data_IF_829759493745
#
_entry.id   IF_829759493745
#
_cell.length_a   1.000
_cell.length_b   1.000
_cell.length_c   1.000
_cell.angle_alpha   90.00
_cell.angle_beta   90.00
_cell.angle_gamma   90.00
#
_symmetry.space_group_name_H-M   'P 1'
#
loop_
_entity.id
_entity.type
_entity.pdbx_description
1 polymer ?
#
# COMPACT_ATOMS: atom_id res chain seq x y z
N UNK A 1 -6.63 -17.26 -17.80
CA UNK A 1 -5.59 -16.26 -17.95
C UNK A 1 -4.32 -17.16 -17.91
N UNK A 2 -3.24 -17.43 -18.66
CA UNK A 2 -2.30 -18.26 -18.68
C UNK A 2 -1.28 -18.16 -17.53
N UNK A 3 -0.45 -18.63 -16.78
CA UNK A 3 0.92 -18.38 -16.16
C UNK A 3 1.77 -17.31 -16.29
N UNK A 4 1.93 -17.21 -17.96
CA UNK A 4 3.16 -16.47 -18.17
C UNK A 4 1.94 -14.86 -18.32
N UNK A 5 1.06 -14.49 -18.41
CA UNK A 5 -0.18 -13.64 -18.45
C UNK A 5 -0.13 -13.21 -17.02
N UNK A 6 -0.20 -14.27 -16.07
CA UNK A 6 -0.31 -13.55 -14.59
C UNK A 6 1.11 -12.88 -13.92
N UNK A 7 2.15 -13.37 -14.76
CA UNK A 7 2.95 -13.07 -14.41
C UNK A 7 3.58 -11.24 -15.06
N UNK A 8 2.96 -10.90 -15.74
CA UNK A 8 3.24 -9.66 -16.40
C UNK A 8 2.14 -9.14 -15.62
N UNK A 9 1.29 -9.47 -15.63
CA UNK A 9 -0.28 -8.63 -15.27
C UNK A 9 0.90 -7.93 -13.66
N UNK A 10 1.12 -8.87 -12.90
CA UNK A 10 1.64 -8.52 -11.52
C UNK A 10 2.95 -7.75 -11.66
N UNK A 11 3.93 -8.07 -12.65
CA UNK A 11 4.78 -6.86 -12.74
C UNK A 11 4.07 -5.56 -12.75
N UNK A 12 3.52 -5.54 -14.10
CA UNK A 12 2.34 -4.41 -14.42
C UNK A 12 2.14 -3.82 -13.50
N UNK A 13 1.40 -4.49 -12.33
CA UNK A 13 0.57 -3.74 -11.31
C UNK A 13 1.70 -3.47 -10.47
N UNK A 14 2.97 -4.13 -10.88
CA UNK A 14 3.73 -3.49 -9.36
C UNK A 14 4.83 -2.23 -9.85
N UNK A 15 5.13 -2.28 -11.43
CA UNK A 15 5.27 -0.73 -11.68
C UNK A 15 4.46 0.31 -11.69
N UNK A 16 2.74 -0.36 -11.74
CA UNK A 16 2.06 0.69 -11.89
C UNK A 16 2.11 1.28 -10.48
N UNK A 17 2.25 0.76 -9.19
CA UNK A 17 2.28 1.25 -7.96
C UNK A 17 3.70 1.99 -7.77
N UNK A 18 4.43 1.52 -8.40
CA UNK A 18 5.83 2.62 -7.89
C UNK A 18 6.11 3.61 -8.79
N UNK A 19 5.11 4.25 -9.80
CA UNK A 19 4.87 5.11 -10.47
C UNK A 19 3.67 5.83 -9.72
N UNK A 20 3.21 5.63 -8.58
CA UNK A 20 2.04 6.19 -7.73
C UNK A 20 2.92 7.48 -7.11
N UNK A 21 4.15 7.52 -6.68
CA UNK A 21 5.21 8.36 -6.20
C UNK A 21 5.51 9.49 -6.47
N UNK A 22 5.73 8.93 -8.44
CA UNK A 22 6.42 9.82 -9.29
C UNK A 22 4.79 10.72 -9.76
N UNK A 23 3.88 10.10 -9.66
CA UNK A 23 2.75 10.69 -9.97
C UNK A 23 2.38 11.92 -9.56
N UNK A 24 2.49 11.30 -7.79
CA UNK A 24 2.23 12.33 -6.24
C UNK A 24 3.32 13.67 -6.17
N UNK A 25 4.32 13.12 -7.18
CA UNK A 25 5.39 14.22 -7.34
C UNK A 25 5.36 14.85 -8.21
N UNK A 26 5.12 14.91 -9.14
CA UNK A 26 4.38 15.42 -10.64
C UNK A 26 3.25 16.57 -9.87
N UNK A 27 2.50 16.05 -9.92
CA UNK A 27 1.06 16.39 -9.07
C UNK A 27 1.43 17.48 -7.90
N UNK A 28 1.04 19.59 -8.46
CA UNK A 28 1.43 20.08 -7.89
C UNK A 28 1.01 20.42 -6.47
N UNK A 29 -0.25 20.42 -6.67
CA UNK A 29 -1.09 20.15 -5.74
C UNK A 29 -1.04 19.28 -4.24
N UNK A 30 -1.93 19.68 -2.85
CA UNK A 30 -1.75 19.42 -1.88
C UNK A 30 -1.89 17.74 -1.50
N UNK A 31 -0.73 17.09 -0.69
CA UNK A 31 -1.32 15.74 -0.10
C UNK A 31 -2.74 15.34 -0.20
N UNK A 32 -3.28 16.03 0.37
CA UNK A 32 -4.47 16.01 0.64
C UNK A 32 -5.54 16.10 -0.63
N UNK A 33 -5.25 16.75 -1.53
CA UNK A 33 -5.60 17.15 -2.97
C UNK A 33 -5.95 15.64 -3.61
N UNK A 34 -4.43 15.72 -3.72
CA UNK A 34 -3.96 14.37 -4.68
C UNK A 34 -4.65 13.02 -3.85
N UNK A 35 -4.76 12.60 -2.57
CA UNK A 35 -5.61 11.58 -2.63
C UNK A 35 -6.60 11.82 -2.35
N UNK A 36 -7.57 12.84 -2.40
CA UNK A 36 -8.76 12.91 -2.91
C UNK A 36 -9.34 12.65 -3.94
N UNK A 37 -8.83 13.77 -5.15
CA UNK A 37 -8.87 12.88 -6.54
C UNK A 37 -8.41 12.13 -7.34
N UNK A 38 -7.54 11.09 -6.46
CA UNK A 38 -7.11 9.77 -6.77
C UNK A 38 -8.06 9.00 -6.37
N UNK A 39 -8.61 9.18 -5.37
CA UNK A 39 -9.83 8.50 -4.68
C UNK A 39 -11.04 8.38 -5.58
N UNK A 40 -11.30 9.42 -5.89
CA UNK A 40 -12.46 10.29 -7.29
C UNK A 40 -12.33 9.66 -8.54
N UNK A 41 -11.13 9.33 -9.03
CA UNK A 41 -10.96 8.62 -10.18
C UNK A 41 -10.84 7.37 -10.19
N UNK A 42 -10.38 6.61 -8.97
CA UNK A 42 -10.46 5.41 -8.25
C UNK A 42 -12.10 4.52 -8.49
N UNK A 43 -12.84 5.70 -7.83
CA UNK A 43 -14.20 4.82 -7.66
C UNK A 43 -14.99 5.15 -9.07
N UNK A 44 -14.39 5.35 -9.98
CA UNK A 44 -15.16 6.30 -11.04
C UNK A 44 -14.88 5.13 -12.44
N UNK A 45 -13.57 4.46 -11.96
CA UNK A 45 -12.88 3.34 -12.82
C UNK A 45 -13.13 2.18 -11.96
N UNK A 46 -13.47 1.98 -11.13
CA UNK A 46 -14.23 0.49 -10.22
C UNK A 46 -15.56 0.20 -10.50
N UNK A 47 -16.79 1.60 -10.54
CA UNK A 47 -18.00 1.50 -10.93
C UNK A 47 -17.93 1.11 -12.37
N UNK A 48 -17.17 1.93 -13.19
CA UNK A 48 -17.13 1.03 -14.43
C UNK A 48 -16.60 -0.57 -14.57
N UNK A 49 -15.56 -0.46 -13.60
CA UNK A 49 -14.88 -2.25 -13.64
C UNK A 49 -16.31 -2.88 -12.88
N UNK A 50 -17.09 -2.57 -11.72
CA UNK A 50 -17.95 -3.42 -11.18
C UNK A 50 -19.26 -3.78 -12.37
N UNK A 51 -19.51 -2.50 -13.50
CA UNK A 51 -20.36 -2.89 -14.35
C UNK A 51 -20.02 -3.85 -15.34
N UNK A 52 -19.07 -3.55 -15.59
CA UNK A 52 -18.23 -4.77 -17.10
C UNK A 52 -17.96 -5.76 -16.87
N UNK A 53 -17.55 -6.06 -15.37
CA UNK A 53 -17.25 -7.23 -14.85
C UNK A 53 -18.29 -8.64 -14.25
N UNK A 54 -19.02 -8.16 -14.01
CA UNK A 54 -20.21 -8.37 -12.84
C UNK A 54 -19.47 -9.43 -12.18
N UNK A 55 -18.81 -8.75 -10.27
CA UNK A 55 -17.88 -9.27 -9.46
C UNK A 55 -18.86 -10.39 -9.16
N UNK A 56 -18.74 -11.44 -9.24
CA UNK A 56 -19.40 -12.64 -8.37
C UNK A 56 -19.31 -13.15 -6.86
N UNK A 57 -18.76 -12.25 -6.14
CA UNK A 57 -18.52 -12.12 -4.50
C UNK A 57 -20.23 -11.72 -4.29
N UNK A 58 -20.33 -12.24 -2.43
CA UNK A 58 -21.20 -11.84 -2.02
C UNK A 58 -20.87 -10.18 -1.83
N UNK A 59 -22.44 -9.51 -1.41
CA UNK A 59 -22.29 -8.16 -1.40
C UNK A 59 -22.17 -7.81 0.11
N UNK A 60 -21.37 -6.77 0.30
CA UNK A 60 -21.13 -6.58 1.59
C UNK A 60 -22.50 -6.40 2.58
N UNK A 61 -22.40 -6.92 3.77
CA UNK A 61 -23.17 -7.06 5.10
C UNK A 61 -22.82 -5.48 5.44
N UNK A 62 -23.88 -5.07 6.39
CA UNK A 62 -23.85 -3.76 7.72
C UNK A 62 -22.74 -3.48 8.19
N UNK A 63 -21.94 -4.66 8.50
CA UNK A 63 -20.59 -5.20 9.66
C UNK A 63 -19.75 -4.69 8.46
N UNK A 64 -19.59 -5.68 7.54
CA UNK A 64 -18.75 -5.35 6.52
C UNK A 64 -18.42 -4.17 5.81
N UNK A 65 -19.28 -3.64 5.86
CA UNK A 65 -19.47 -1.95 4.97
C UNK A 65 -18.86 -1.12 6.29
N UNK A 66 -19.06 -1.42 7.37
CA UNK A 66 -18.39 -0.15 8.24
C UNK A 66 -16.90 -0.51 8.63
N UNK A 67 -16.45 -2.16 8.52
CA UNK A 67 -15.07 -2.25 8.53
C UNK A 67 -14.36 -1.58 7.35
N UNK A 68 -15.17 -1.88 5.93
CA UNK A 68 -14.72 -1.42 4.80
C UNK A 68 -14.20 -0.39 4.51
N UNK A 69 -15.45 1.13 5.16
CA UNK A 69 -15.22 2.55 5.42
C UNK A 69 -14.53 2.72 6.29
N UNK A 70 -14.03 1.86 7.36
CA UNK A 70 -12.68 1.83 8.16
C UNK A 70 -11.72 1.89 7.40
N UNK A 71 -11.32 0.54 6.99
CA UNK A 71 -10.21 0.35 6.06
C UNK A 71 -10.13 1.22 5.18
N UNK A 72 -11.47 2.10 4.26
CA UNK A 72 -11.04 3.50 3.32
C UNK A 72 -10.50 4.47 4.45
N UNK A 73 -10.65 4.96 5.54
CA UNK A 73 -10.18 6.08 6.51
C UNK A 73 -8.36 5.62 6.61
N UNK A 74 -7.99 4.10 6.75
CA UNK A 74 -6.45 4.18 7.26
C UNK A 74 -6.33 3.79 5.62
N UNK A 75 -6.31 3.15 4.94
CA UNK A 75 -6.07 3.70 3.28
C UNK A 75 -5.92 5.25 3.16
N UNK A 76 -7.00 6.46 3.12
CA UNK A 76 -6.61 7.87 2.73
C UNK A 76 -5.87 8.22 3.74
N UNK A 77 -5.46 7.84 4.95
CA UNK A 77 -4.48 8.32 6.15
C UNK A 77 -3.24 7.79 5.41
N UNK A 78 -3.01 6.51 4.95
CA UNK A 78 -1.93 5.55 4.49
C UNK A 78 -1.51 6.99 3.01
N UNK A 79 -2.81 7.34 2.32
CA UNK A 79 -2.11 7.77 1.24
C UNK A 79 -1.73 9.45 1.48
N UNK A 80 -2.44 10.16 2.36
CA UNK A 80 -1.56 11.21 3.10
C UNK A 80 -0.50 11.19 3.18
N UNK A 81 0.07 10.55 4.11
CA UNK A 81 1.27 10.31 5.25
C UNK A 81 1.92 10.39 3.89
N UNK A 82 1.68 9.58 2.85
CA UNK A 82 2.80 8.97 1.65
C UNK A 82 3.22 9.93 0.61
N UNK A 83 2.26 10.69 0.18
CA UNK A 83 2.27 11.98 -0.73
C UNK A 83 3.04 13.11 0.40
N UNK A 84 2.65 13.53 1.84
CA UNK A 84 3.74 13.94 2.25
C UNK A 84 4.82 13.92 2.22
N UNK A 85 4.97 12.65 2.64
CA UNK A 85 6.69 11.91 2.47
C UNK A 85 7.46 12.37 1.26
N UNK A 86 6.69 11.79 0.06
CA UNK A 86 7.05 12.30 -1.11
C UNK A 86 7.18 14.17 -1.84
N UNK A 87 6.67 14.55 -1.25
CA UNK A 87 6.51 16.16 -1.32
C UNK A 87 7.91 16.63 -0.74
N UNK A 88 8.15 16.25 0.70
CA UNK A 88 8.80 16.61 1.75
C UNK A 88 10.42 16.01 1.62
N UNK A 89 10.73 14.51 1.47
CA UNK A 89 11.62 14.14 1.01
C UNK A 89 12.05 13.54 -0.24
N UNK A 90 11.11 13.35 -1.16
CA UNK A 90 11.56 12.49 -2.77
C UNK A 90 10.66 10.93 -2.35
N UNK A 91 10.31 10.83 -3.22
CA UNK A 91 9.98 9.41 -4.28
C UNK A 91 11.15 8.23 -3.68
N UNK A 92 12.37 8.31 -3.35
CA UNK A 92 12.82 7.45 -2.90
C UNK A 92 12.90 6.80 -1.48
N UNK A 93 12.84 8.27 -0.90
CA UNK A 93 13.19 8.07 1.00
C UNK A 93 11.23 7.71 0.90
N UNK A 94 10.23 8.11 0.57
CA UNK A 94 8.81 7.70 0.76
C UNK A 94 8.85 5.90 0.53
N UNK A 95 8.89 6.01 -0.88
CA UNK A 95 9.10 4.22 -0.78
C UNK A 95 9.82 3.45 0.21
N UNK A 96 10.83 3.77 0.39
CA UNK A 96 11.59 2.87 0.92
C UNK A 96 10.96 3.02 2.76
N UNK A 97 10.58 4.28 2.96
CA UNK A 97 10.20 4.28 4.41
C UNK A 97 8.56 3.42 4.56
N UNK A 98 7.71 3.20 3.15
CA UNK A 98 6.50 2.75 3.49
C UNK A 98 6.68 1.12 3.19
N UNK A 99 8.08 1.07 2.53
CA UNK A 99 8.35 -0.32 2.53
C UNK A 99 8.74 -1.76 4.13
N UNK A 100 8.24 -0.70 5.16
CA UNK A 100 8.53 -1.08 6.42
C UNK A 100 6.80 -1.68 6.81
N UNK A 101 6.06 -1.49 5.86
CA UNK A 101 4.70 -1.92 6.66
C UNK A 101 4.88 -3.55 6.46
N UNK A 102 5.46 -4.41 6.17
CA UNK A 102 5.59 -5.95 6.57
C UNK A 102 6.31 -6.31 7.53
N UNK A 103 7.29 -5.30 8.18
CA UNK A 103 7.38 -5.95 9.74
C UNK A 103 6.59 -5.22 10.60
N UNK A 104 5.67 -3.98 10.56
CA UNK A 104 4.69 -3.80 11.16
C UNK A 104 3.88 -4.57 10.87
N UNK A 105 3.35 -5.55 9.96
CA UNK A 105 1.80 -6.48 9.69
C UNK A 105 2.55 -7.75 10.69
N UNK A 106 3.73 -7.77 10.86
CA UNK A 106 4.28 -9.40 11.43
C UNK A 106 4.40 -9.06 13.00
N UNK A 107 4.70 -7.61 13.54
CA UNK A 107 4.60 -7.23 14.57
C UNK A 107 2.70 -7.36 15.08
N UNK A 108 2.24 -6.66 14.57
CA UNK A 108 0.43 -6.16 14.80
C UNK A 108 0.02 -7.53 14.98
N UNK A 109 -0.24 -8.47 13.84
CA UNK A 109 -0.58 -9.98 13.83
C UNK A 109 -0.34 -10.39 14.82
N UNK A 110 0.80 -10.39 15.49
CA UNK A 110 0.84 -11.17 17.21
C UNK A 110 0.84 -10.62 18.09
N UNK A 111 0.11 -9.52 18.18
CA UNK A 111 -0.15 -8.33 19.05
C UNK A 111 -1.71 -8.92 18.64
N UNK A 112 -2.38 -8.59 17.98
CA UNK A 112 -4.16 -8.53 17.23
C UNK A 112 -4.34 -10.01 17.39
N UNK A 113 -4.10 -11.24 16.99
CA UNK A 113 -4.75 -12.27 16.65
C UNK A 113 -3.65 -12.85 17.68
N UNK A 114 -2.69 -12.68 18.68
CA UNK A 114 -2.24 -13.61 19.49
C UNK A 114 -1.11 -14.54 18.48
N UNK A 115 -0.88 -14.96 17.37
CA UNK A 115 -0.40 -15.53 16.72
C UNK A 115 0.95 -15.34 17.42
N UNK A 116 1.68 -16.71 17.56
CA UNK A 116 3.18 -17.14 18.42
C UNK A 116 3.85 -16.24 16.59
N UNK A 117 4.80 -15.02 16.91
CA UNK A 117 5.44 -14.94 16.29
C UNK A 117 6.74 -15.59 16.49
N UNK A 118 7.67 -16.20 15.16
CA UNK A 118 8.84 -16.66 15.07
C UNK A 118 9.68 -15.93 15.41
N UNK A 119 11.30 -16.37 16.31
CA UNK A 119 12.00 -15.97 16.17
C UNK A 119 12.88 -15.10 14.72
N UNK A 120 13.16 -15.75 13.86
CA UNK A 120 13.46 -15.40 12.57
C UNK A 120 12.21 -14.54 11.76
N UNK A 121 10.90 -14.05 12.57
CA UNK A 121 10.37 -12.78 11.97
C UNK A 121 10.84 -11.26 12.95
N UNK A 122 11.11 -11.51 14.24
CA UNK A 122 11.75 -10.77 14.90
C UNK A 122 12.98 -10.60 14.13
N UNK A 123 13.77 -11.27 13.78
CA UNK A 123 14.89 -10.67 12.81
C UNK A 123 14.59 -10.58 11.44
N UNK A 124 14.02 -10.65 10.86
CA UNK A 124 13.79 -9.59 9.73
C UNK A 124 12.95 -8.43 10.13
N UNK A 125 12.11 -8.01 11.21
CA UNK A 125 11.66 -6.65 11.77
C UNK A 125 13.01 -6.55 12.06
N UNK A 126 13.83 -6.13 12.31
CA UNK A 126 15.44 -5.99 13.12
C UNK A 126 16.06 -5.23 11.22
N UNK A 127 16.24 -6.25 10.64
CA UNK A 127 16.90 -6.31 9.35
C UNK A 127 16.35 -4.45 8.74
N UNK A 128 14.44 -4.97 8.67
CA UNK A 128 14.12 -3.88 8.08
C UNK A 128 14.28 -2.79 8.87
N UNK A 129 14.43 -2.47 10.40
CA UNK A 129 14.61 -0.93 10.98
C UNK A 129 16.38 -0.73 10.63
N UNK A 130 17.31 -1.87 10.56
CA UNK A 130 18.63 -1.81 10.37
C UNK A 130 18.50 -0.85 8.59
N UNK A 131 17.67 -1.22 7.86
CA UNK A 131 17.77 -0.71 6.66
C UNK A 131 17.05 0.60 6.24
N UNK A 132 16.30 1.02 6.99
CA UNK A 132 15.58 2.36 7.93
C UNK A 132 16.85 3.09 8.29
N UNK A 133 17.21 2.64 8.95
CA UNK A 133 18.29 3.62 9.63
C UNK A 133 19.57 3.47 8.65
N UNK A 134 19.53 2.87 7.76
CA UNK A 134 20.68 3.47 6.29
C UNK A 134 20.21 4.21 5.75
N UNK A 135 19.21 4.27 5.21
CA UNK A 135 18.36 5.23 4.26
C UNK A 135 18.31 6.57 4.93
N UNK A 136 18.14 6.61 5.87
CA UNK A 136 18.16 8.29 7.01
C UNK A 136 19.63 8.77 6.37
N UNK A 137 19.39 9.72 5.87
CA UNK A 137 20.55 10.49 6.14
C UNK A 137 21.46 10.83 7.35
N UNK A 138 20.63 11.23 8.23
CA UNK A 138 21.47 11.57 9.72
C UNK A 138 19.85 11.64 10.53
N UNK A 139 20.21 11.53 11.63
CA UNK A 139 18.89 11.03 13.02
C UNK A 139 18.64 13.33 13.40
N UNK A 140 18.69 13.34 12.90
CA UNK A 140 18.31 15.15 12.29
C UNK A 140 16.77 15.20 12.06
N UNK A 141 15.97 15.65 13.40
CA UNK A 141 14.59 16.18 12.92
C UNK A 141 14.50 17.52 12.30
N UNK A 142 15.46 18.74 11.97
CA UNK A 142 15.72 19.65 11.44
C UNK A 142 15.76 18.93 9.50
N UNK A 143 15.81 17.90 9.55
CA UNK A 143 16.43 17.21 7.99
C UNK A 143 14.72 17.22 7.31
N UNK A 144 14.85 17.30 5.96
CA UNK A 144 13.55 17.04 5.76
C UNK A 144 13.48 15.21 5.19
N UNK A 145 14.75 15.12 5.19
CA UNK A 145 14.62 13.01 4.52
C UNK A 145 14.69 12.63 5.72
N UNK A 146 14.59 13.37 7.07
CA UNK A 146 14.07 12.66 8.28
C UNK A 146 12.66 12.78 8.32
N UNK A 147 12.43 13.48 8.83
CA UNK A 147 10.43 14.12 8.56
C UNK A 147 10.01 13.42 7.46
N UNK A 148 10.37 13.19 6.23
CA UNK A 148 9.94 12.70 5.21
C UNK A 148 9.62 11.02 5.17
N UNK A 149 10.97 10.29 5.76
CA UNK A 149 10.74 9.24 6.43
C UNK A 149 10.06 8.43 7.16
N UNK A 150 9.64 9.65 8.49
CA UNK A 150 9.09 9.50 9.35
C UNK A 150 7.43 9.31 8.73
N UNK A 151 7.19 10.20 7.99
CA UNK A 151 5.86 10.11 7.35
C UNK A 151 5.38 9.01 6.54
N UNK A 152 6.80 8.30 5.41
CA UNK A 152 6.25 7.43 5.28
C UNK A 152 6.34 5.89 6.32
N UNK A 153 6.99 5.68 7.21
CA UNK A 153 6.92 5.00 8.07
C UNK A 153 5.64 5.02 8.62
N UNK A 154 5.19 5.96 9.18
CA UNK A 154 3.85 6.08 9.44
C UNK A 154 3.53 5.65 8.47
N UNK A 155 3.29 6.21 7.16
CA UNK A 155 2.02 5.54 6.15
C UNK A 155 2.43 4.14 6.20
N UNK A 156 3.48 3.51 5.81
CA UNK A 156 3.55 1.94 6.20
C UNK A 156 2.70 1.32 7.50
N UNK A 157 2.77 2.13 8.85
CA UNK A 157 1.78 1.31 9.84
C UNK A 157 0.85 1.32 9.32
N UNK A 158 0.05 2.62 9.39
CA UNK A 158 -1.32 2.73 8.25
C UNK A 158 -1.33 1.40 7.70
N UNK A 159 -0.84 1.34 6.59
CA UNK A 159 -1.28 0.67 5.87
C UNK A 159 -0.91 -1.06 5.90
N UNK A 160 -0.02 -1.42 7.32
CA UNK A 160 -0.27 -2.51 7.77
C UNK A 160 -1.45 -2.53 9.04
N UNK A 161 -2.06 -1.51 9.01
CA UNK A 161 -3.44 -2.03 10.26
C UNK A 161 -4.37 -1.82 9.36
N UNK A 162 -4.82 -1.55 7.95
CA UNK A 162 -5.54 -1.91 6.64
C UNK A 162 -4.99 -3.01 6.05
N UNK A 163 -4.31 -3.55 6.49
CA UNK A 163 -4.12 -5.24 5.73
C UNK A 163 -4.78 -6.23 6.82
N UNK A 164 -4.61 -6.05 7.70
CA UNK A 164 -4.88 -6.48 8.83
C UNK A 164 -6.64 -6.68 9.00
N UNK A 165 -6.86 -5.39 8.90
CA UNK A 165 -8.19 -5.53 8.82
C UNK A 165 -9.04 -5.57 7.64
N UNK A 166 -8.66 -5.79 6.45
CA UNK A 166 -9.07 -6.21 5.53
C UNK A 166 -8.56 -7.46 5.48
N UNK A 167 -7.91 -8.48 6.03
CA UNK A 167 -8.32 -10.16 6.50
C UNK A 167 -9.32 -10.41 7.17
N UNK A 168 -9.34 -9.49 8.45
CA UNK A 168 -10.51 -9.48 9.20
C UNK A 168 -11.85 -9.51 8.25
N UNK A 169 -12.13 -8.57 7.62
CA UNK A 169 -13.51 -8.02 7.03
C UNK A 169 -13.91 -8.35 5.58
N UNK A 170 -13.18 -8.62 4.79
CA UNK A 170 -13.05 -9.09 3.35
C UNK A 170 -13.52 -10.58 2.83
N UNK A 171 -13.73 -11.69 3.48
CA UNK A 171 -13.70 -12.78 3.84
C UNK A 171 -14.75 -12.97 2.60
N UNK A 172 -14.88 -13.72 2.15
CA UNK A 172 -15.87 -13.39 0.56
C UNK A 172 -16.76 -12.95 -0.22
N UNK A 173 -16.14 -11.44 0.19
CA UNK A 173 -16.46 -10.37 -0.65
C UNK A 173 -15.61 -9.85 -1.53
N UNK A 174 -15.61 -9.51 -2.84
CA UNK A 174 -15.07 -9.18 -3.77
C UNK A 174 -14.22 -7.90 -3.61
N UNK A 175 -13.38 -8.06 -4.77
CA UNK A 175 -11.90 -7.57 -4.42
C UNK A 175 -12.45 -6.01 -5.32
N UNK A 176 -13.09 -6.24 -6.02
CA UNK A 176 -13.95 -4.28 -6.61
C UNK A 176 -14.37 -3.95 -5.49
N UNK A 177 -15.74 -4.36 -4.89
CA UNK A 177 -16.49 -4.06 -3.52
C UNK A 177 -15.91 -3.68 -2.93
N UNK A 178 -14.85 -4.42 -2.45
CA UNK A 178 -14.18 -4.06 -1.68
C UNK A 178 -13.13 -2.56 -1.81
N UNK A 179 -12.66 -2.03 -2.64
CA UNK A 179 -11.51 -1.41 -2.91
C UNK A 179 -12.54 0.13 -3.18
N UNK A 180 -14.10 -0.72 -3.69
CA UNK A 180 -15.13 0.55 -4.23
C UNK A 180 -15.54 1.32 -2.73
N UNK A 181 -15.88 0.89 -1.66
CA UNK A 181 -16.13 0.76 -0.65
C UNK A 181 -14.94 1.91 0.39
N UNK A 182 -13.81 1.15 0.34
CA UNK A 182 -12.88 1.77 0.67
C UNK A 182 -12.17 3.20 -0.03
N UNK A 183 -12.65 3.47 -1.21
CA UNK A 183 -12.41 4.56 -2.03
C UNK A 183 -13.27 5.55 -1.59
N UNK A 184 -14.64 5.23 -1.24
CA UNK A 184 -15.81 5.96 -1.34
C UNK A 184 -15.45 7.31 0.19
N UNK A 185 -15.09 5.74 1.43
CA UNK A 185 -14.78 6.70 2.05
C UNK A 185 -14.16 7.57 2.15
N UNK A 186 -12.72 7.03 1.61
CA UNK A 186 -11.66 8.27 1.56
C UNK A 186 -12.25 9.87 0.71
N UNK A 187 -13.22 9.21 -0.43
CA UNK A 187 -13.88 10.69 -1.12
C UNK A 187 -14.82 11.24 -0.16
N UNK A 188 -15.33 10.69 0.89
CA UNK A 188 -16.28 11.50 1.65
C UNK A 188 -15.49 11.85 2.73
N UNK A 189 -14.40 11.28 3.46
CA UNK A 189 -13.68 11.67 4.45
C UNK A 189 -13.12 12.97 3.92
N UNK A 190 -12.45 13.41 3.19
CA UNK A 190 -11.37 14.10 2.72
C UNK A 190 -12.06 15.06 1.94
N UNK A 191 -13.51 15.14 1.55
CA UNK A 191 -14.20 16.25 0.32
C UNK A 191 -14.02 17.55 1.63
N UNK A 192 -14.52 17.58 2.50
CA UNK A 192 -14.47 18.83 3.31
C UNK A 192 -13.26 19.90 3.43
N UNK A 193 -11.99 18.87 2.94
CA UNK A 193 -10.74 19.68 3.38
C UNK A 193 -10.12 19.91 1.78
N UNK A 194 -10.42 19.02 1.26
CA UNK A 194 -9.87 18.87 -0.21
C UNK A 194 -10.52 19.73 -1.03
N UNK A 195 -11.67 20.57 -0.89
CA UNK A 195 -12.99 21.02 -1.74
C UNK A 195 -11.95 22.60 -2.50
N UNK A 196 -11.27 23.13 -1.71
CA UNK A 196 -10.16 24.52 -1.98
C UNK A 196 -9.15 24.36 -2.87
N UNK A 197 -8.80 23.19 -2.38
CA UNK A 197 -7.69 22.38 -3.22
C UNK A 197 -8.06 22.05 -4.95
N UNK A 198 -9.03 21.79 -4.61
CA UNK A 198 -9.75 21.31 -6.18
C UNK A 198 -10.22 22.56 -6.92
N UNK A 199 -10.84 23.23 -6.23
CA UNK A 199 -11.06 24.37 -6.95
C UNK A 199 -10.05 25.45 -7.82
N UNK A 200 -9.25 25.53 -6.71
CA UNK A 200 -7.46 25.75 -7.81
C UNK A 200 -6.72 25.18 -8.37
N UNK A 201 -7.05 23.77 -8.48
CA UNK A 201 -6.18 22.98 -9.06
C UNK A 201 -5.65 22.69 -10.66
N UNK A 202 -4.26 22.88 -10.64
CA UNK A 202 -3.84 23.11 -12.10
C UNK A 202 -4.45 21.96 -12.94
N UNK A 203 -4.81 22.48 -14.56
CA UNK A 203 -5.45 21.91 -15.30
C UNK A 203 -4.47 20.42 -15.45
N UNK A 204 -3.04 20.20 -15.32
CA UNK A 204 -1.99 19.23 -15.24
C UNK A 204 -2.25 18.43 -14.30
N UNK A 205 -2.78 18.48 -13.62
CA UNK A 205 -3.01 17.79 -12.04
C UNK A 205 -4.15 17.27 -11.87
N UNK A 206 -4.71 17.65 -13.32
CA UNK A 206 -6.25 16.84 -13.38
C UNK A 206 -5.35 15.26 -13.99
N UNK A 207 -4.75 15.43 -15.16
CA UNK A 207 -4.01 14.36 -15.76
C UNK A 207 -3.33 13.39 -14.89
N UNK A 208 -2.48 13.91 -13.90
CA UNK A 208 -1.60 13.68 -13.10
C UNK A 208 -2.37 11.70 -11.61
N UNK A 209 -3.69 12.97 -11.48
CA UNK A 209 -4.31 12.69 -10.56
C UNK A 209 -5.24 11.67 -10.89
N UNK A 210 -5.48 11.78 -12.20
CA UNK A 210 -6.51 10.81 -13.18
C UNK A 210 -5.53 9.77 -13.20
N UNK A 211 -4.49 9.71 -13.67
CA UNK A 211 -3.59 8.29 -13.74
C UNK A 211 -3.62 7.88 -12.26
N UNK A 212 -3.30 8.49 -11.41
CA UNK A 212 -2.98 8.10 -9.93
C UNK A 212 -4.48 6.95 -9.50
N UNK A 213 -5.69 7.89 -10.09
CA UNK A 213 -6.60 6.87 -9.53
C UNK A 213 -6.86 5.88 -10.54
N UNK A 214 -6.78 6.27 -11.69
CA UNK A 214 -7.42 4.89 -12.81
C UNK A 214 -6.21 3.86 -12.76
N UNK A 215 -5.00 4.19 -13.21
CA UNK A 215 -3.99 3.35 -13.70
C UNK A 215 -3.33 2.73 -11.81
N UNK A 216 -2.71 3.78 -11.24
CA UNK A 216 -2.33 2.87 -10.31
C UNK A 216 -2.78 2.81 -9.31
N UNK A 217 -4.50 2.85 -9.11
CA UNK A 217 -5.53 2.31 -8.08
C UNK A 217 -5.80 1.41 -8.53
N UNK A 218 -7.11 1.98 -9.71
CA UNK A 218 -8.39 0.83 -10.38
C UNK A 218 -7.39 -0.14 -11.23
N UNK A 219 -6.89 -0.16 -12.21
CA UNK A 219 -6.13 -1.11 -12.74
C UNK A 219 -4.83 -1.92 -11.84
N UNK A 220 -3.79 -1.25 -11.69
CA UNK A 220 -3.18 -2.47 -10.47
C UNK A 220 -3.46 -3.25 -9.68
N UNK A 221 -4.54 -2.62 -9.04
CA UNK A 221 -5.36 -3.73 -7.92
C UNK A 221 -6.11 -4.65 -8.70
N UNK A 222 -6.48 -4.46 -9.45
CA UNK A 222 -7.09 -5.41 -10.71
C UNK A 222 -6.36 -6.54 -11.55
N UNK A 223 -5.70 -5.98 -11.66
CA UNK A 223 -4.26 -7.17 -12.24
C UNK A 223 -3.73 -8.02 -11.25
N UNK A 224 -3.28 -6.76 -9.82
CA UNK A 224 -2.99 -8.18 -8.52
C UNK A 224 -4.09 -9.23 -7.97
N UNK A 225 -5.05 -8.27 -8.49
CA UNK A 225 -6.10 -9.76 -8.13
C UNK A 225 -6.61 -10.76 -9.01
N UNK A 226 -5.94 -10.24 -9.98
CA UNK A 226 -6.35 -11.15 -11.06
C UNK A 226 -5.18 -12.02 -11.28
N UNK A 227 -4.06 -11.86 -10.65
CA UNK A 227 -2.94 -12.51 -10.97
C UNK A 227 -2.93 -13.63 -9.69
N UNK A 228 -3.44 -13.54 -8.75
CA UNK A 228 -3.69 -14.55 -7.52
C UNK A 228 -4.44 -15.59 -7.65
N UNK A 229 -5.46 -15.82 -8.74
CA UNK A 229 -6.12 -16.36 -9.39
C UNK A 229 -5.33 -17.91 -9.78
N UNK A 230 -4.12 -17.10 -10.92
CA UNK A 230 -3.07 -18.29 -10.89
C UNK A 230 -2.37 -18.59 -10.14
N UNK A 231 -1.42 -17.54 -9.88
CA UNK A 231 -0.02 -17.16 -8.76
C UNK A 231 0.01 -17.53 -7.35
N UNK A 232 0.85 -18.12 -6.69
CA UNK A 232 0.38 -18.47 -5.53
C UNK A 232 0.69 -17.09 -5.01
N UNK A 233 -0.08 -16.98 -4.15
CA UNK A 233 0.17 -15.61 -3.25
C UNK A 233 2.02 -15.21 -2.74
N UNK A 234 2.49 -15.87 -2.60
CA UNK A 234 4.20 -16.53 -2.27
C UNK A 234 4.67 -15.53 -3.59
N UNK A 235 4.38 -15.71 -4.56
CA UNK A 235 5.22 -15.20 -6.13
C UNK A 235 4.90 -13.82 -6.58
N UNK A 236 3.54 -13.85 -6.16
CA UNK A 236 2.81 -12.26 -5.98
C UNK A 236 3.46 -11.22 -5.22
N UNK A 237 3.47 -11.69 -3.93
CA UNK A 237 4.33 -10.90 -3.03
C UNK A 237 5.44 -10.46 -2.72
N UNK A 238 6.56 -11.50 -3.67
CA UNK A 238 7.97 -11.44 -3.88
C UNK A 238 8.15 -10.42 -5.12
N UNK A 239 6.89 -10.06 -6.20
CA UNK A 239 7.02 -9.45 -7.57
C UNK A 239 6.51 -7.82 -6.94
N UNK A 240 5.51 -8.04 -6.18
CA UNK A 240 5.48 -7.05 -5.37
C UNK A 240 6.11 -6.01 -4.59
N UNK A 241 7.32 -6.73 -3.85
CA UNK A 241 8.35 -6.14 -2.94
C UNK A 241 9.04 -5.21 -4.04
N UNK A 242 9.05 -5.76 -5.12
CA UNK A 242 9.93 -4.50 -6.82
C UNK A 242 9.78 -3.20 -6.29
N UNK A 243 8.40 -2.89 -6.04
CA UNK A 243 7.47 -1.51 -5.98
C UNK A 243 8.29 -0.52 -5.82
N UNK A 244 9.25 -0.39 -4.69
CA UNK A 244 10.46 0.61 -4.40
C UNK A 244 11.28 1.00 -5.50
N UNK A 245 11.78 -0.46 -6.25
CA UNK A 245 12.75 -0.05 -7.34
C UNK A 245 12.34 0.30 -8.27
N UNK A 246 11.11 -0.17 -8.34
CA UNK A 246 10.19 0.63 -9.63
C UNK A 246 10.58 2.48 -9.96
N UNK A 247 10.08 2.54 -8.46
CA UNK A 247 9.67 4.29 -7.87
C UNK A 247 11.00 4.58 -8.14
N UNK A 248 11.86 4.09 -7.00
CA UNK A 248 12.78 4.86 -7.38
C UNK A 248 14.03 4.87 -8.92
N UNK A 249 13.56 3.78 -9.51
CA UNK A 249 14.46 3.66 -10.79
C UNK A 249 13.54 5.17 -11.75
N UNK A 250 11.79 5.35 -11.52
CA UNK A 250 11.50 6.26 -11.90
C UNK A 250 11.69 7.65 -11.76
N UNK A 251 12.27 7.70 -9.91
CA UNK A 251 12.44 8.99 -9.48
C UNK A 251 13.74 9.29 -10.40
N UNK A 252 14.63 8.87 -10.06
CA UNK A 252 15.92 8.87 -10.98
C UNK A 252 15.79 9.19 -12.26
N UNK A 253 15.31 8.42 -13.50
CA UNK A 253 14.90 8.75 -14.44
C UNK A 253 14.33 10.29 -14.93
N UNK A 254 13.29 10.64 -13.84
CA UNK A 254 12.38 11.66 -14.57
C UNK A 254 12.98 12.98 -13.43
N UNK A 255 13.84 12.79 -12.70
CA UNK A 255 13.78 14.05 -11.45
C UNK A 255 15.13 14.26 -11.36
N UNK A 256 15.74 13.16 -11.58
CA UNK A 256 17.43 13.42 -11.55
C UNK A 256 17.71 12.88 -9.96
N UNK A 257 16.97 12.19 -9.08
CA UNK A 257 17.03 11.78 -7.78
C UNK A 257 17.74 10.53 -7.86
N UNK A 258 19.16 10.95 -7.75
CA UNK A 258 20.26 9.87 -7.03
C UNK A 258 20.42 9.16 -6.21
N UNK A 259 20.00 7.80 -6.13
CA UNK A 259 19.94 7.08 -5.28
C UNK A 259 21.16 7.29 -4.47
N UNK A 260 21.36 7.72 -3.04
CA UNK A 260 22.99 7.22 -2.25
C UNK A 260 23.48 5.95 -2.51
N UNK A 261 24.32 5.47 -2.23
CA UNK A 261 25.28 4.38 -1.88
C UNK A 261 23.90 3.71 -0.13
N UNK A 262 24.19 4.52 0.45
CA UNK A 262 23.11 4.31 1.41
C UNK A 262 21.82 3.79 1.47
N UNK A 263 21.65 4.86 0.48
CA UNK A 263 19.60 4.33 0.25
C UNK A 263 19.69 2.79 -0.82
N UNK A 264 20.72 2.98 -1.23
CA UNK A 264 20.43 1.58 -1.93
C UNK A 264 20.72 0.34 -1.18
N UNK A 265 22.06 0.20 -0.28
CA UNK A 265 22.12 -0.63 0.91
C UNK A 265 21.24 -1.18 1.55
N UNK A 266 20.76 0.12 2.55
CA UNK A 266 18.94 -0.05 3.02
C UNK A 266 18.20 -0.65 2.32
N UNK A 267 17.71 -0.14 1.34
CA UNK A 267 16.53 -0.40 0.44
C UNK A 267 16.64 -1.86 0.14
N UNK A 268 18.48 -2.34 0.06
CA UNK A 268 18.34 -3.64 -0.40
C UNK A 268 18.08 -5.00 0.81
N UNK A 269 18.35 -4.43 1.99
CA UNK A 269 18.21 -5.00 3.17
C UNK A 269 16.41 -5.00 3.82
N UNK A 270 15.80 -4.02 3.11
CA UNK A 270 14.45 -3.69 3.59
C UNK A 270 13.52 -4.97 2.58
N UNK A 271 14.13 -5.03 0.72
CA UNK A 271 13.68 -6.02 0.17
C UNK A 271 13.81 -7.65 0.42
N UNK A 272 14.98 -7.59 0.60
CA UNK A 272 15.17 -9.01 1.11
C UNK A 272 14.48 -9.35 2.54
N UNK A 273 13.89 -8.09 3.26
CA UNK A 273 13.57 -8.45 4.51
C UNK A 273 12.11 -8.97 3.96
N UNK A 274 11.65 -7.99 3.09
CA UNK A 274 10.16 -8.55 2.79
C UNK A 274 10.00 -9.65 1.64
N UNK A 275 10.68 -9.82 1.02
CA UNK A 275 11.02 -11.47 0.49
C UNK A 275 11.24 -12.76 1.25
N UNK A 276 11.97 -12.44 2.21
CA UNK A 276 12.27 -13.41 3.32
C UNK A 276 10.65 -13.75 3.86
N UNK A 277 10.82 -12.65 4.50
CA UNK A 277 9.07 -12.73 5.55
C UNK A 277 7.92 -13.64 4.50
N UNK A 278 7.58 -13.05 3.22
CA UNK A 278 6.73 -13.66 2.20
C UNK A 278 6.79 -15.19 2.08
N UNK A 279 8.24 -15.70 2.36
CA UNK A 279 8.01 -17.38 2.20
C UNK A 279 8.14 -18.15 3.55
N UNK A 280 7.70 -17.20 4.61
CA UNK A 280 7.54 -17.99 5.56
C UNK A 280 6.43 -18.27 5.76
N UNK A 281 6.33 -19.80 5.82
CA UNK A 281 4.64 -20.32 6.22
C UNK A 281 4.25 -19.56 7.01
N UNK A 282 3.33 -19.44 7.37
CA UNK A 282 1.74 -18.95 8.06
C UNK A 282 1.88 -20.38 9.30
N UNK A 283 1.92 -20.14 10.51
CA UNK A 283 1.61 -21.34 11.62
C UNK A 283 0.06 -21.04 11.74
N UNK A 284 -0.54 -22.09 11.69
CA UNK A 284 -1.72 -22.03 11.56
C UNK A 284 -2.24 -22.31 13.16
N UNK A 285 -2.98 -21.37 13.34
CA UNK A 285 -3.69 -20.80 14.45
C UNK A 285 -3.79 -22.95 15.66
N UNK A 286 -3.51 -22.42 16.67
CA UNK A 286 -3.71 -23.77 17.30
C UNK A 286 -5.60 -24.29 17.53
N UNK A 287 -5.59 -25.37 16.79
CA UNK A 287 -7.20 -25.81 16.46
C UNK A 287 -7.66 -25.55 18.23
N UNK A 288 -8.92 -24.26 18.03
CA UNK A 288 -9.56 -24.14 19.60
C UNK A 288 -10.00 -25.84 19.67
N UNK A 289 -8.93 -25.79 21.32
CA UNK A 289 -9.42 -26.83 21.84
C UNK A 289 -11.31 -26.61 22.43
N UNK A 290 -11.56 -28.22 21.99
CA UNK A 290 -13.31 -28.70 22.10
C UNK A 290 -13.58 -28.45 23.41
N UNK A 291 -14.58 -27.13 23.71
CA UNK A 291 -14.95 -27.12 25.31
C UNK A 291 -15.47 -28.58 25.97
N UNK A 292 -14.68 -28.28 26.66
CA UNK A 292 -14.59 -29.84 28.08
C UNK A 292 -16.01 -29.81 28.20
N UNK A 293 -16.99 -30.74 27.88
CA UNK A 293 -18.07 -31.05 28.57
C UNK A 293 -18.07 -30.96 30.06
N UNK A 294 -19.00 -29.92 30.28
CA UNK A 294 -19.40 -30.19 31.95
C UNK A 294 -19.78 -31.46 32.07
N UNK A 295 -20.03 -32.03 32.50
CA UNK A 295 -20.85 -33.24 32.86
C UNK A 295 -21.36 -32.80 34.77
#
# INVERSE_FOLDING_TARGET
>A
MTHRNALLAIHLGALMFGLSGVLGKLAESSPLTISFGRALFAVLALLIASYLLQPSGARPNWRSRLGLLMGGLLLGGHWVTFFIAVKVAGVGIATLGFASFPAFTVLLEGLLFRERTRPIEYGLVLLVCVGLGLVTPGFDLASEATVGLLWAVLSGFLFALLALLNRAVTRGIDAVQAALWQNLAILIALAPFAWVGVAGMPALDWLWIGMLGVFCTGLAHSLFVASLRVLKARTTSVIFALEPVYGIAFAWLLFAEQPTLRMLAGGTLIILATIASSRLKSTPAPAAEPARSVS
#
